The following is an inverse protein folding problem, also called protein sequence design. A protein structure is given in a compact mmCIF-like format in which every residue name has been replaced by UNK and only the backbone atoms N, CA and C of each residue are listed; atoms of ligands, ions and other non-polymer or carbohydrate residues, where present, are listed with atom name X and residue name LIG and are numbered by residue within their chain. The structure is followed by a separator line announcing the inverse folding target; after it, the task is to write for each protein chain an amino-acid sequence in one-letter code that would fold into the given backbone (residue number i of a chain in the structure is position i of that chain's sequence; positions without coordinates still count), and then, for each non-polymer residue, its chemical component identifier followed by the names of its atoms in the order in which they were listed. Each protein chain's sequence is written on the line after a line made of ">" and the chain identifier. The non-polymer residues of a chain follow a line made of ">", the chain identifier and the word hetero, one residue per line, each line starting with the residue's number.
data_IF_522682436331
#
_entry.id   IF_522682436331
#
_cell.length_a   1.000
_cell.length_b   1.000
_cell.length_c   1.000
_cell.angle_alpha   90.00
_cell.angle_beta   90.00
_cell.angle_gamma   90.00
#
_symmetry.space_group_name_H-M   'P 1'
#
loop_
_entity.id
_entity.type
_entity.pdbx_description
1 polymer ?
#
# COMPACT_ATOMS: atom_id res chain seq x y z
N UNK A 1 86.96 -34.39 -11.04
CA UNK A 1 86.24 -34.11 -11.83
C UNK A 1 84.91 -34.24 -11.25
N UNK A 2 84.28 -33.05 -11.36
CA UNK A 2 82.52 -33.25 -11.06
C UNK A 2 82.11 -33.49 -10.32
N UNK A 3 81.05 -32.26 -9.59
CA UNK A 3 79.98 -32.69 -9.65
C UNK A 3 78.70 -33.93 -8.83
N UNK A 4 78.19 -33.01 -7.56
CA UNK A 4 76.80 -32.46 -7.76
C UNK A 4 76.58 -31.93 -6.49
N UNK A 5 76.13 -30.80 -6.05
CA UNK A 5 75.51 -30.14 -4.92
C UNK A 5 74.00 -30.25 -5.21
N UNK A 6 73.37 -30.95 -4.68
CA UNK A 6 71.67 -30.83 -4.25
C UNK A 6 71.39 -29.48 -3.62
N UNK A 7 70.62 -28.68 -4.41
CA UNK A 7 70.37 -27.40 -4.40
C UNK A 7 68.99 -27.92 -4.30
N UNK A 8 67.71 -27.65 -2.90
CA UNK A 8 66.48 -28.35 -2.73
C UNK A 8 66.20 -26.52 -3.61
N UNK A 9 65.40 -26.60 -4.63
CA UNK A 9 64.78 -26.23 -5.79
C UNK A 9 63.18 -27.00 -5.44
N UNK A 10 62.28 -25.45 -4.81
CA UNK A 10 61.07 -25.71 -4.98
C UNK A 10 60.22 -26.52 -4.19
N UNK A 11 59.52 -25.40 -3.07
CA UNK A 11 58.79 -25.71 -1.88
C UNK A 11 58.00 -24.42 -1.28
N UNK A 12 58.92 -23.28 -2.09
CA UNK A 12 58.52 -21.75 -1.53
C UNK A 12 57.41 -21.47 -2.67
N UNK A 13 57.45 -21.68 -3.91
CA UNK A 13 56.41 -21.35 -4.99
C UNK A 13 54.89 -22.00 -4.59
N UNK A 14 54.96 -22.99 -4.05
CA UNK A 14 53.69 -23.18 -4.02
C UNK A 14 52.32 -23.10 -2.55
N UNK A 15 53.43 -22.22 -1.74
CA UNK A 15 52.85 -21.59 -0.42
C UNK A 15 52.46 -20.41 -0.75
N UNK A 16 52.98 -19.71 -1.33
CA UNK A 16 53.16 -18.15 -2.15
C UNK A 16 52.07 -18.14 -3.29
N UNK A 17 51.42 -19.30 -4.21
CA UNK A 17 50.36 -19.43 -5.24
C UNK A 17 49.12 -19.33 -4.62
N UNK A 18 49.43 -20.08 -3.35
CA UNK A 18 48.22 -20.83 -2.44
C UNK A 18 47.59 -19.11 -1.80
N UNK A 19 48.81 -18.69 -1.08
CA UNK A 19 48.59 -18.14 -0.23
C UNK A 19 47.93 -16.38 -0.83
N UNK A 20 48.62 -16.02 -2.43
CA UNK A 20 47.52 -15.16 -3.18
C UNK A 20 46.30 -15.28 -3.96
N UNK A 21 46.16 -16.80 -3.77
CA UNK A 21 45.07 -17.77 -4.44
C UNK A 21 43.95 -17.53 -3.22
N UNK A 22 43.94 -17.54 -1.91
CA UNK A 22 43.69 -17.53 -0.49
C UNK A 22 42.96 -15.74 -0.41
N UNK A 23 44.05 -14.94 -1.07
CA UNK A 23 43.68 -13.30 -0.58
C UNK A 23 42.86 -13.07 -1.40
N UNK A 24 42.95 -13.46 -3.05
CA UNK A 24 41.90 -13.08 -4.31
C UNK A 24 40.57 -13.72 -4.28
N UNK A 25 40.37 -14.57 -3.07
CA UNK A 25 39.21 -15.64 -3.13
C UNK A 25 38.27 -14.43 -1.84
N UNK A 26 39.50 -14.31 -0.89
CA UNK A 26 38.78 -13.65 0.29
C UNK A 26 38.32 -12.14 -0.21
N UNK A 27 38.72 -11.25 -1.28
CA UNK A 27 38.49 -10.47 -1.95
C UNK A 27 37.13 -10.31 -2.59
N UNK A 28 37.17 -11.21 -3.61
CA UNK A 28 36.05 -11.54 -4.02
C UNK A 28 34.94 -12.06 -3.22
N UNK A 29 34.73 -12.78 -2.61
CA UNK A 29 34.02 -13.28 -1.52
C UNK A 29 33.37 -12.14 -0.68
N UNK A 30 34.38 -10.79 -0.24
CA UNK A 30 34.11 -10.13 0.78
C UNK A 30 33.00 -8.94 -0.14
N UNK A 31 33.53 -8.94 -1.39
CA UNK A 31 32.90 -8.11 -2.32
C UNK A 31 31.17 -8.31 -2.38
N UNK A 32 31.60 -9.71 -3.13
CA UNK A 32 29.97 -10.42 -3.11
C UNK A 32 29.40 -10.31 -2.18
N UNK A 33 29.86 -10.76 -0.56
CA UNK A 33 28.97 -10.34 0.35
C UNK A 33 28.44 -9.22 0.72
N UNK A 34 29.26 -8.41 0.75
CA UNK A 34 29.04 -7.21 0.39
C UNK A 34 27.41 -6.59 -0.72
N UNK A 35 27.67 -7.05 -1.39
CA UNK A 35 26.17 -6.75 -2.39
C UNK A 35 25.47 -7.50 -2.15
N UNK A 36 25.44 -8.63 -1.64
CA UNK A 36 24.38 -9.96 -1.30
C UNK A 36 23.98 -9.03 0.16
N UNK A 37 24.57 -8.38 1.38
CA UNK A 37 24.08 -7.68 2.41
C UNK A 37 23.47 -6.62 1.89
N UNK A 38 23.34 -5.79 1.03
CA UNK A 38 22.88 -4.38 0.59
C UNK A 38 21.60 -5.15 -0.15
N UNK A 39 21.61 -5.66 -0.94
CA UNK A 39 20.21 -6.65 -1.77
C UNK A 39 19.56 -7.00 -0.56
N UNK A 40 19.71 -7.81 0.07
CA UNK A 40 18.84 -8.21 1.05
C UNK A 40 18.19 -7.41 1.95
N UNK A 41 18.95 -6.33 2.52
CA UNK A 41 18.60 -5.40 3.19
C UNK A 41 17.66 -4.81 2.65
N UNK A 42 17.91 -3.96 1.23
CA UNK A 42 17.15 -2.73 0.79
C UNK A 42 15.68 -4.10 0.50
N UNK A 43 15.80 -4.97 -0.35
CA UNK A 43 15.32 -5.58 -1.06
C UNK A 43 14.35 -6.37 0.04
N UNK A 44 14.28 -6.56 0.90
CA UNK A 44 13.44 -7.32 2.07
C UNK A 44 13.52 -7.43 3.69
N UNK A 45 14.82 -6.96 4.42
CA UNK A 45 15.43 -6.66 5.57
C UNK A 45 14.51 -5.15 5.64
N UNK A 46 14.27 -4.50 5.14
CA UNK A 46 14.14 -2.63 5.20
C UNK A 46 12.31 -2.56 5.69
N UNK A 47 11.26 -3.42 5.34
CA UNK A 47 10.58 -3.04 5.46
C UNK A 47 10.25 -3.83 6.87
N UNK A 48 10.40 -4.95 7.22
CA UNK A 48 10.19 -5.32 8.89
C UNK A 48 10.82 -4.24 9.13
N UNK A 49 12.01 -3.97 9.20
CA UNK A 49 12.67 -2.83 10.37
C UNK A 49 11.54 -1.49 10.39
N UNK A 50 11.07 -1.01 9.22
CA UNK A 50 10.44 0.01 9.41
C UNK A 50 8.48 -0.44 9.92
N UNK A 51 8.16 -1.80 9.83
CA UNK A 51 6.81 -1.80 9.93
C UNK A 51 6.80 -2.40 11.67
N UNK A 52 7.76 -2.91 11.62
CA UNK A 52 7.87 -3.33 13.61
C UNK A 52 7.27 -2.23 14.25
N UNK A 53 8.32 -0.65 13.81
CA UNK A 53 7.65 0.42 14.55
C UNK A 53 5.97 0.84 15.39
N UNK A 54 5.50 0.00 13.69
CA UNK A 54 4.23 0.40 13.80
C UNK A 54 3.13 -0.12 14.79
N UNK A 55 2.32 -0.24 15.64
CA UNK A 55 1.64 -0.72 16.73
C UNK A 55 0.08 -0.63 16.42
N UNK A 56 -0.68 -1.60 16.94
CA UNK A 56 -2.35 -1.25 16.76
C UNK A 56 -2.35 -0.21 18.18
N UNK A 57 -3.50 0.83 17.59
CA UNK A 57 -4.14 1.95 18.38
C UNK A 57 -4.61 1.23 19.37
N UNK A 58 -4.34 1.90 20.58
CA UNK A 58 -5.82 1.57 21.76
C UNK A 58 -6.91 2.31 21.33
N UNK A 59 -7.98 1.87 21.44
CA UNK A 59 -9.23 2.14 22.26
C UNK A 59 -9.89 2.71 22.96
N UNK A 60 -9.59 4.43 23.66
CA UNK A 60 -9.77 4.92 24.79
C UNK A 60 -11.03 4.24 25.21
N UNK A 61 -11.50 4.01 26.71
CA UNK A 61 -12.53 3.46 27.14
C UNK A 61 -13.43 2.44 26.90
N UNK A 62 -12.56 1.63 26.29
CA UNK A 62 -12.72 0.28 26.10
C UNK A 62 -12.30 -0.49 27.65
N UNK A 63 -12.75 -0.52 28.63
CA UNK A 63 -12.38 -1.17 29.65
C UNK A 63 -11.68 -2.73 29.57
N UNK A 64 -10.81 -3.61 30.21
CA UNK A 64 -10.50 -5.02 29.98
C UNK A 64 -11.97 -5.75 30.35
N UNK A 65 -12.56 -5.06 30.79
CA UNK A 65 -13.85 -5.80 31.59
C UNK A 65 -14.94 -5.34 30.60
N UNK A 66 -14.63 -4.93 29.17
CA UNK A 66 -16.43 -4.44 28.06
C UNK A 66 -15.37 -5.78 27.40
N UNK A 67 -16.30 -7.16 27.13
CA UNK A 67 -16.11 -7.97 26.00
C UNK A 67 -16.38 -7.52 24.95
N UNK A 68 -16.44 -6.51 24.80
CA UNK A 68 -16.74 -5.79 23.25
C UNK A 68 -15.48 -6.38 22.15
N UNK A 69 -15.79 -7.20 21.24
CA UNK A 69 -14.70 -7.24 20.26
C UNK A 69 -14.10 -6.33 19.87
N UNK A 70 -12.59 -5.70 19.40
CA UNK A 70 -12.04 -5.24 18.63
C UNK A 70 -11.85 -5.85 17.25
N UNK A 71 -11.83 -5.16 16.24
CA UNK A 71 -11.65 -5.28 15.19
C UNK A 71 -10.07 -4.73 14.51
N UNK A 72 -9.11 -6.02 13.95
CA UNK A 72 -8.20 -4.70 13.90
C UNK A 72 -8.22 -4.81 11.96
N UNK A 73 -7.90 -3.56 11.84
CA UNK A 73 -8.54 -3.47 10.23
C UNK A 73 -6.97 -2.95 9.87
N UNK A 74 -6.85 -2.60 8.73
CA UNK A 74 -6.20 -2.24 7.94
C UNK A 74 -6.71 -1.48 6.52
N UNK A 75 -6.58 -0.29 5.97
CA UNK A 75 -7.32 0.83 5.05
C UNK A 75 -5.62 0.92 4.03
N UNK A 76 -5.97 0.15 2.78
CA UNK A 76 -4.77 0.49 1.64
C UNK A 76 -5.53 1.65 0.51
N UNK A 77 -5.05 2.41 -0.10
CA UNK A 77 -5.45 2.99 -1.55
C UNK A 77 -4.31 2.66 -2.45
N UNK A 78 -4.38 2.89 -3.69
CA UNK A 78 -4.36 3.43 -5.23
C UNK A 78 -3.18 2.50 -5.02
N UNK A 79 -2.89 1.30 -5.10
CA UNK A 79 -2.18 0.50 -5.26
C UNK A 79 -1.30 0.34 -6.74
N UNK A 80 -1.92 0.82 -8.01
CA UNK A 80 -2.13 1.04 -9.12
C UNK A 80 -0.93 -0.34 -9.63
N UNK A 81 -1.48 -1.23 -9.70
CA UNK A 81 -0.55 -2.26 -10.39
C UNK A 81 -0.60 -2.09 -12.23
N UNK A 82 0.61 -2.01 -12.30
CA UNK A 82 1.44 -1.38 -13.63
C UNK A 82 0.70 -2.19 -14.80
N UNK A 83 0.13 -2.00 -15.70
CA UNK A 83 -0.56 -2.50 -17.10
C UNK A 83 0.13 -3.06 -18.06
N UNK A 84 0.22 -3.41 -19.03
CA UNK A 84 0.39 -3.75 -20.14
C UNK A 84 1.07 -2.53 -21.32
N UNK A 85 -0.10 -1.36 -21.10
CA UNK A 85 -0.09 -0.56 -22.45
C UNK A 85 0.52 0.59 -21.81
N UNK A 86 1.43 1.13 -20.70
CA UNK A 86 2.25 2.40 -20.08
C UNK A 86 3.00 1.42 -19.28
N UNK A 87 2.73 0.52 -18.71
CA UNK A 87 3.98 0.10 -17.91
C UNK A 87 5.08 -0.41 -18.37
N UNK A 88 6.33 0.31 -18.13
CA UNK A 88 7.58 -0.26 -18.27
C UNK A 88 8.01 -1.33 -17.49
N UNK A 89 8.41 -2.26 -17.99
CA UNK A 89 8.60 -3.53 -17.17
C UNK A 89 9.66 -3.64 -16.08
N UNK A 90 10.51 -2.47 -15.63
CA UNK A 90 11.31 -2.47 -14.53
C UNK A 90 10.70 -1.28 -13.34
N UNK A 91 10.21 -0.42 -14.09
CA UNK A 91 9.02 0.23 -13.11
C UNK A 91 7.67 -0.73 -12.37
N UNK A 92 7.47 -1.85 -13.45
CA UNK A 92 6.74 -3.15 -13.03
C UNK A 92 7.25 -4.00 -11.83
N UNK A 93 8.57 -4.04 -12.35
CA UNK A 93 8.96 -4.83 -11.39
C UNK A 93 9.39 -4.34 -9.62
N UNK A 94 9.50 -3.09 -9.77
CA UNK A 94 9.82 -2.64 -9.00
C UNK A 94 8.85 -2.15 -7.88
N UNK A 95 7.65 -1.44 -8.34
CA UNK A 95 6.51 -1.21 -7.46
C UNK A 95 5.86 -2.11 -7.43
N UNK A 96 5.92 -3.43 -8.35
CA UNK A 96 4.76 -4.97 -7.49
C UNK A 96 5.66 -5.09 -6.57
N UNK A 97 7.40 -5.59 -6.80
CA UNK A 97 8.08 -5.90 -5.52
C UNK A 97 8.00 -5.18 -4.08
N UNK A 98 8.01 -3.91 -4.32
CA UNK A 98 7.64 -2.46 -3.22
C UNK A 98 6.42 -3.46 -2.26
N UNK A 99 5.18 -3.38 -2.76
CA UNK A 99 4.12 -3.26 -2.43
C UNK A 99 4.07 -4.93 -2.13
N UNK A 100 4.68 -5.99 -2.75
CA UNK A 100 4.32 -7.48 -2.34
C UNK A 100 5.30 -7.56 -0.77
N UNK A 101 6.04 -7.05 -0.90
CA UNK A 101 6.95 -7.11 0.52
C UNK A 101 6.65 -6.12 1.44
N UNK A 102 5.75 -4.86 1.09
CA UNK A 102 5.35 -4.31 2.09
C UNK A 102 4.02 -4.98 2.68
N UNK A 103 3.20 -5.54 1.92
CA UNK A 103 1.69 -6.52 2.37
C UNK A 103 2.12 -7.58 3.17
N UNK A 104 2.93 -8.19 2.43
CA UNK A 104 3.60 -9.35 3.00
C UNK A 104 4.07 -9.14 4.38
N UNK A 105 5.23 -8.26 4.67
CA UNK A 105 5.73 -8.39 5.87
C UNK A 105 4.88 -7.58 7.25
N UNK A 106 3.61 -6.39 6.87
CA UNK A 106 2.46 -5.82 7.25
C UNK A 106 1.81 -7.12 8.00
N UNK A 107 1.28 -7.73 6.75
CA UNK A 107 0.13 -9.57 7.50
C UNK A 107 0.75 -10.34 8.53
N UNK A 108 2.60 -10.09 8.00
CA UNK A 108 2.93 -11.44 9.33
C UNK A 108 3.45 -10.40 10.54
N UNK A 109 3.97 -9.17 10.16
CA UNK A 109 4.22 -8.42 12.24
C UNK A 109 2.96 -7.93 12.36
N UNK A 110 1.78 -7.17 11.77
CA UNK A 110 0.16 -6.70 12.15
C UNK A 110 -0.91 -7.81 12.55
N UNK A 111 -0.55 -8.51 11.77
CA UNK A 111 -1.56 -9.34 11.69
C UNK A 111 -3.63 -9.03 11.68
N UNK A 112 -3.92 -8.01 10.89
CA UNK A 112 -5.27 -7.80 11.03
C UNK A 112 -5.53 -9.10 10.60
N UNK A 113 -7.46 -8.21 11.30
CA UNK A 113 -8.31 -9.62 11.07
C UNK A 113 -9.37 -9.02 9.16
N UNK A 114 -9.01 -7.87 9.18
CA UNK A 114 -9.56 -7.16 7.61
C UNK A 114 -8.57 -6.34 7.17
N UNK A 115 -8.30 -6.26 5.67
CA UNK A 115 -8.15 -5.57 5.08
C UNK A 115 -9.25 -5.36 3.66
N UNK A 116 -9.02 -3.72 3.89
CA UNK A 116 -9.52 -3.42 2.69
C UNK A 116 -8.48 -2.12 1.51
N UNK A 117 -8.72 -2.38 0.26
CA UNK A 117 -7.87 -1.32 -0.46
C UNK A 117 -9.32 -0.40 -1.53
N UNK A 118 -8.96 0.79 -1.23
CA UNK A 118 -9.99 1.76 -1.58
C UNK A 118 -9.92 2.41 -2.88
N UNK A 119 -10.19 1.12 -3.69
CA UNK A 119 -10.05 1.76 -5.47
C UNK A 119 -8.47 1.70 -5.64
N UNK A 120 -8.24 1.88 -7.12
CA UNK A 120 -7.34 1.93 -7.92
C UNK A 120 -6.58 0.98 -7.95
N UNK A 121 -6.90 -0.43 -8.02
CA UNK A 121 -6.37 -1.44 -7.00
C UNK A 121 -4.96 -1.58 -9.28
N UNK A 122 -5.68 -1.60 -10.38
CA UNK A 122 -5.09 -1.53 -11.19
C UNK A 122 -5.16 0.06 -12.04
N UNK A 123 -3.95 0.45 -12.47
CA UNK A 123 -3.15 1.36 -13.26
C UNK A 123 -4.15 1.74 -14.40
N UNK A 124 -4.45 0.34 -15.01
CA UNK A 124 -4.94 0.43 -16.41
C UNK A 124 -5.94 -0.07 -16.74
N UNK A 125 -6.55 -0.76 -15.41
CA UNK A 125 -7.92 -1.94 -15.70
C UNK A 125 -9.04 -1.08 -16.76
N UNK A 126 -9.25 0.37 -16.58
CA UNK A 126 -10.27 0.70 -17.45
C UNK A 126 -9.77 0.46 -18.57
N UNK A 127 -8.67 -0.06 -19.14
CA UNK A 127 -8.16 0.06 -20.55
C UNK A 127 -7.87 -1.24 -21.32
N UNK A 128 -7.81 -2.24 -20.05
CA UNK A 128 -7.19 -3.31 -20.01
C UNK A 128 -8.25 -4.47 -21.07
N UNK A 129 -7.76 -4.84 -22.15
CA UNK A 129 -8.52 -6.11 -22.48
C UNK A 129 -8.47 -7.92 -22.15
N UNK A 130 -9.43 -8.58 -21.76
CA UNK A 130 -9.79 -9.41 -21.14
C UNK A 130 -8.67 -10.44 -20.42
N UNK A 131 -7.35 -10.62 -21.57
CA UNK A 131 -6.01 -10.72 -21.42
C UNK A 131 -5.34 -10.66 -20.37
N UNK A 132 -5.03 -8.91 -20.72
CA UNK A 132 -4.05 -8.44 -19.60
C UNK A 132 -4.91 -8.45 -18.40
N UNK A 133 -6.45 -8.14 -17.96
CA UNK A 133 -7.03 -8.12 -16.95
C UNK A 133 -6.81 -9.14 -16.16
N UNK A 134 -7.10 -10.31 -16.59
CA UNK A 134 -6.38 -11.94 -16.04
C UNK A 134 -5.37 -12.06 -15.51
N UNK A 135 -4.26 -11.50 -16.62
CA UNK A 135 -2.57 -11.63 -15.89
C UNK A 135 -2.45 -10.80 -14.96
N UNK A 136 -3.44 -9.02 -14.97
CA UNK A 136 -2.90 -8.41 -13.45
C UNK A 136 -3.66 -8.66 -12.13
N UNK A 137 -4.96 -9.50 -12.95
CA UNK A 137 -5.23 -10.02 -11.19
C UNK A 137 -4.72 -10.99 -10.67
N UNK A 138 -4.11 -12.13 -11.71
CA UNK A 138 -3.27 -13.38 -11.03
C UNK A 138 -1.95 -12.55 -10.12
N UNK A 139 -1.48 -11.69 -10.78
CA UNK A 139 -0.20 -10.74 -10.05
C UNK A 139 -0.95 -9.58 -9.06
N UNK A 140 -1.91 -9.42 -8.81
CA UNK A 140 -2.77 -8.95 -7.54
C UNK A 140 -2.95 -10.44 -6.60
N UNK A 141 -3.85 -10.89 -6.84
CA UNK A 141 -3.71 -12.00 -5.82
C UNK A 141 -2.64 -12.73 -5.33
N UNK A 142 -1.27 -13.16 -6.31
CA UNK A 142 0.16 -13.24 -5.49
C UNK A 142 0.51 -12.30 -4.76
N UNK A 143 0.35 -11.32 -5.00
CA UNK A 143 1.10 -10.15 -4.30
C UNK A 143 0.40 -9.90 -2.74
N UNK A 144 -0.64 -9.76 -3.03
CA UNK A 144 -2.28 -9.56 -1.75
C UNK A 144 -2.74 -11.09 -1.35
N UNK A 145 -1.73 -11.82 -1.23
CA UNK A 145 -2.24 -13.02 -0.54
C UNK A 145 -1.99 -13.17 0.86
N UNK A 146 -2.86 -13.50 1.63
CA UNK A 146 -3.35 -13.49 2.66
C UNK A 146 -3.59 -14.82 3.19
N UNK A 147 -3.57 -14.95 4.83
CA UNK A 147 -3.61 -16.20 5.40
C UNK A 147 -5.11 -16.11 5.59
N UNK A 148 -5.90 -17.67 5.84
CA UNK A 148 -7.82 -17.60 5.64
C UNK A 148 -7.73 -17.14 6.78
N UNK A 149 -7.41 -16.58 7.91
CA UNK A 149 -8.14 -15.74 9.18
C UNK A 149 -8.49 -14.42 8.76
N UNK A 150 -7.65 -14.21 7.93
CA UNK A 150 -7.53 -12.30 7.12
C UNK A 150 -8.56 -12.09 6.38
N UNK A 151 -9.25 -11.42 6.09
CA UNK A 151 -10.45 -10.94 5.31
C UNK A 151 -9.62 -9.46 4.25
N UNK A 152 -9.74 -10.09 2.95
CA UNK A 152 -9.85 -8.70 1.55
C UNK A 152 -10.81 -8.35 1.14
N UNK A 153 -11.05 -7.15 1.39
CA UNK A 153 -12.08 -6.60 0.46
C UNK A 153 -11.61 -5.35 0.04
N UNK A 154 -12.01 -5.39 -1.63
CA UNK A 154 -11.67 -4.28 -2.25
C UNK A 154 -13.02 -3.37 -2.78
N UNK A 155 -12.74 -2.06 -3.14
CA UNK A 155 -13.38 -1.42 -3.85
C UNK A 155 -13.31 -0.90 -4.71
N UNK A 156 -13.74 -0.36 -5.09
CA UNK A 156 -13.71 0.02 -7.55
C UNK A 156 -13.23 1.39 -7.00
N UNK A 157 -11.76 1.95 -7.74
CA UNK A 157 -11.60 3.49 -8.21
C UNK A 157 -11.96 3.23 -9.64
N UNK A 158 -11.47 4.93 -9.96
CA UNK A 158 -11.50 5.32 -11.19
C UNK A 158 -10.76 4.46 -12.43
N UNK A 159 -9.51 3.92 -12.04
CA UNK A 159 -8.06 3.63 -13.21
C UNK A 159 -9.01 2.00 -13.19
N UNK A 160 -9.98 1.28 -12.36
CA UNK A 160 -10.05 0.25 -12.64
C UNK A 160 -11.45 -0.25 -13.59
N UNK A 161 -12.14 0.67 -13.72
CA UNK A 161 -13.50 1.04 -14.59
C UNK A 161 -13.89 2.05 -15.12
N UNK A 162 -13.07 2.99 -15.18
CA UNK A 162 -13.28 4.42 -15.99
C UNK A 162 -13.58 5.70 -14.69
N UNK A 163 -13.09 6.72 -15.01
CA UNK A 163 -14.16 7.71 -14.54
C UNK A 163 -15.45 7.63 -14.99
N UNK A 164 -16.40 8.24 -14.42
CA UNK A 164 -18.00 8.37 -15.08
C UNK A 164 -18.26 8.58 -16.17
N UNK A 165 -17.58 9.54 -17.22
CA UNK A 165 -17.85 9.10 -19.04
C UNK A 165 -16.95 8.04 -19.35
N UNK A 166 -16.12 7.46 -19.07
CA UNK A 166 -15.38 6.23 -19.67
C UNK A 166 -16.21 4.80 -18.89
N UNK A 167 -17.16 5.26 -18.05
CA UNK A 167 -17.39 3.61 -17.13
C UNK A 167 -18.65 2.94 -18.06
N UNK A 168 -18.40 1.76 -18.11
CA UNK A 168 -19.12 0.63 -18.90
C UNK A 168 -19.80 -0.32 -17.60
N UNK A 169 -20.98 -0.80 -18.17
CA UNK A 169 -21.16 -2.18 -17.44
C UNK A 169 -20.55 -3.33 -17.60
N UNK A 170 -19.39 -3.38 -18.64
CA UNK A 170 -18.18 -4.64 -18.78
C UNK A 170 -17.91 -4.40 -17.98
N UNK A 171 -16.81 -3.27 -18.03
CA UNK A 171 -15.73 -2.72 -16.73
C UNK A 171 -16.02 -2.87 -15.58
N UNK A 172 -17.43 -2.53 -14.66
CA UNK A 172 -17.82 -2.79 -13.68
C UNK A 172 -18.12 -4.46 -13.40
N UNK A 173 -19.05 -4.81 -14.14
CA UNK A 173 -19.34 -6.01 -14.38
C UNK A 173 -18.06 -7.28 -13.96
N UNK A 174 -17.19 -7.45 -14.76
CA UNK A 174 -16.01 -8.10 -14.52
C UNK A 174 -14.91 -7.85 -13.34
N UNK A 175 -14.94 -6.35 -12.59
CA UNK A 175 -14.42 -6.23 -11.54
C UNK A 175 -15.77 -6.76 -10.19
N UNK A 176 -16.74 -5.94 -10.75
CA UNK A 176 -17.76 -6.98 -9.29
C UNK A 176 -17.41 -8.69 -9.39
N UNK A 177 -17.03 -8.99 -10.54
CA UNK A 177 -16.96 -10.68 -10.49
C UNK A 177 -15.49 -11.11 -9.52
N UNK A 178 -15.02 -10.16 -10.12
CA UNK A 178 -13.34 -10.51 -9.49
C UNK A 178 -13.40 -10.13 -8.33
N UNK A 179 -13.84 -9.23 -7.65
CA UNK A 179 -13.41 -9.18 -5.84
C UNK A 179 -14.60 -8.71 -5.05
N UNK A 180 -15.84 -10.22 -5.51
CA UNK A 180 -17.13 -9.83 -4.86
C UNK A 180 -17.70 -9.19 -4.76
N UNK A 181 -17.65 -7.64 -5.00
CA UNK A 181 -18.11 -6.16 -4.79
C UNK A 181 -19.29 -6.08 -5.46
N UNK A 182 -20.17 -4.92 -5.10
CA UNK A 182 -21.71 -3.99 -6.12
C UNK A 182 -21.26 -3.18 -6.12
N UNK A 183 -21.47 -2.30 -6.50
CA UNK A 183 -22.10 -0.77 -6.63
C UNK A 183 -22.56 0.16 -5.11
N UNK A 184 -22.27 -0.84 -4.08
CA UNK A 184 -22.96 -0.35 -3.18
C UNK A 184 -23.47 -1.55 -2.24
N UNK A 185 -22.20 -1.83 -1.24
CA UNK A 185 -21.73 -3.08 -0.58
C UNK A 185 -22.19 -2.50 1.11
N UNK A 186 -22.44 -3.56 2.31
CA UNK A 186 -22.77 -3.74 3.43
C UNK A 186 -22.43 -4.54 3.93
N UNK A 187 -21.04 -4.49 4.58
CA UNK A 187 -20.91 -5.74 5.12
C UNK A 187 -20.80 -5.28 7.18
N UNK A 188 -20.75 -6.21 7.84
CA UNK A 188 -20.91 -6.36 9.48
C UNK A 188 -20.15 -7.25 10.15
N UNK A 189 -18.75 -7.10 9.81
CA UNK A 189 -17.89 -8.02 10.69
C UNK A 189 -17.55 -7.62 12.13
N UNK A 190 -17.84 -8.51 13.02
CA UNK A 190 -17.78 -8.25 14.75
C UNK A 190 -19.06 -6.96 14.95
N UNK A 191 -20.01 -7.26 14.02
CA UNK A 191 -20.99 -5.85 14.50
C UNK A 191 -21.06 -4.66 13.96
N UNK A 192 -19.90 -4.80 13.00
CA UNK A 192 -19.93 -2.93 13.23
C UNK A 192 -20.26 -3.01 11.37
N UNK A 193 -20.53 -1.51 11.01
CA UNK A 193 -20.91 -1.88 9.73
C UNK A 193 -19.63 -1.00 9.01
N UNK A 194 -20.00 -1.73 7.87
CA UNK A 194 -18.71 -0.86 6.70
C UNK A 194 -19.70 -0.37 5.70
N UNK A 195 -19.69 0.42 5.38
CA UNK A 195 -20.40 0.89 3.87
C UNK A 195 -19.86 1.28 2.66
N UNK A 196 -19.63 0.28 1.76
CA UNK A 196 -18.51 0.35 0.37
C UNK A 196 -19.73 0.96 -0.49
N UNK A 197 -19.03 2.00 -1.01
CA UNK A 197 -19.78 2.59 -2.85
C UNK A 197 -18.51 2.45 -3.60
N UNK A 198 -19.22 2.87 -4.82
CA UNK A 198 -18.71 3.33 -6.37
C UNK A 198 -18.81 4.37 -6.65
N UNK A 199 -18.09 5.22 -5.76
CA UNK A 199 -18.29 7.03 -5.81
C UNK A 199 -18.30 7.18 -7.23
N UNK A 200 -17.16 6.95 -8.66
CA UNK A 200 -17.50 7.12 -10.10
C UNK A 200 -18.61 6.94 -10.47
N UNK A 201 -20.32 6.33 -9.65
CA UNK A 201 -21.37 6.27 -10.10
C UNK A 201 -22.15 7.41 -8.98
N UNK A 202 -21.23 8.04 -8.18
CA UNK A 202 -22.24 9.03 -7.40
C UNK A 202 -22.26 10.87 -8.45
N UNK A 203 -22.27 10.41 -10.18
CA UNK A 203 -22.57 11.83 -10.75
C UNK A 203 -23.74 12.70 -10.96
N UNK A 204 -24.46 12.11 -10.24
CA UNK A 204 -25.72 13.18 -9.78
C UNK A 204 -26.49 12.99 -11.39
N UNK A 205 -26.28 12.58 -12.92
CA UNK A 205 -26.96 12.73 -13.78
C UNK A 205 -27.71 11.16 -14.09
N UNK A 206 -28.33 10.63 -13.41
CA UNK A 206 -29.37 9.05 -13.55
C UNK A 206 -28.70 8.73 -14.54
N UNK A 207 -27.11 8.45 -14.98
CA UNK A 207 -26.99 7.30 -15.79
C UNK A 207 -27.37 5.79 -15.08
N UNK A 208 -27.42 5.08 -15.77
CA UNK A 208 -28.10 3.85 -15.71
C UNK A 208 -27.11 2.84 -14.40
N UNK A 209 -25.99 2.93 -14.37
CA UNK A 209 -24.99 2.58 -13.28
C UNK A 209 -25.32 3.33 -12.23
N UNK A 210 -25.38 4.76 -12.09
CA UNK A 210 -25.55 5.53 -11.33
C UNK A 210 -26.95 4.71 -10.39
N UNK A 211 -28.60 5.34 -11.13
CA UNK A 211 -29.20 4.48 -10.70
C UNK A 211 -29.11 3.06 -10.16
N UNK A 212 -28.63 2.31 -10.33
CA UNK A 212 -28.47 1.13 -10.03
C UNK A 212 -27.85 1.26 -8.10
N UNK A 213 -26.41 2.49 -8.48
CA UNK A 213 -25.55 2.59 -7.15
C UNK A 213 -26.67 3.64 -6.52
N UNK A 214 -27.07 4.63 -6.65
CA UNK A 214 -28.32 5.12 -5.86
C UNK A 214 -29.52 4.49 -5.24
N UNK A 215 -30.22 3.71 -6.19
CA UNK A 215 -31.36 2.31 -5.43
C UNK A 215 -30.30 1.49 -4.48
N UNK A 216 -29.24 0.72 -4.37
CA UNK A 216 -28.42 -0.21 -3.73
C UNK A 216 -28.19 0.95 -1.97
N UNK A 217 -27.58 2.24 -2.50
CA UNK A 217 -27.45 3.52 -1.53
C UNK A 217 -28.48 3.72 -0.99
N UNK A 218 -29.83 3.72 -1.22
CA UNK A 218 -30.98 4.17 -0.55
C UNK A 218 -31.55 3.01 0.07
N UNK A 219 -31.17 1.42 -0.67
CA UNK A 219 -31.75 0.52 0.49
C UNK A 219 -30.82 -0.04 1.67
N UNK A 220 -29.53 0.28 1.72
CA UNK A 220 -28.39 0.71 2.55
C UNK A 220 -29.09 1.06 3.77
N UNK A 221 -29.45 2.59 3.43
CA UNK A 221 -29.71 3.85 4.52
C UNK A 221 -30.96 3.48 5.23
N UNK A 222 -31.83 2.49 4.62
CA UNK A 222 -33.16 1.79 5.26
C UNK A 222 -33.00 1.06 6.10
N UNK A 223 -32.03 0.03 5.48
CA UNK A 223 -31.52 -1.36 6.24
C UNK A 223 -31.04 -0.79 7.75
N UNK A 224 -30.17 0.75 7.73
CA UNK A 224 -29.39 1.03 9.07
C UNK A 224 -30.26 2.12 9.69
N UNK A 225 -31.05 2.43 9.01
CA UNK A 225 -32.16 3.55 9.86
C UNK A 225 -33.24 2.52 10.58
N UNK A 226 -33.76 1.82 10.04
CA UNK A 226 -34.81 0.86 10.35
C UNK A 226 -33.60 -0.12 11.77
N UNK A 227 -32.35 -0.06 11.39
CA UNK A 227 -31.89 -0.62 12.53
C UNK A 227 -31.87 0.27 13.85
N UNK A 228 -31.51 1.03 13.67
CA UNK A 228 -31.48 2.69 14.64
C UNK A 228 -32.67 2.95 15.49
N UNK A 229 -33.80 2.78 14.61
CA UNK A 229 -35.29 3.26 15.29
C UNK A 229 -36.08 1.40 15.98
N UNK A 230 -35.02 1.06 16.51
CA UNK A 230 -35.95 -0.34 17.12
C UNK A 230 -37.33 -0.22 18.39
N UNK A 231 -36.38 1.19 18.88
CA UNK A 231 -38.00 1.44 20.05
C UNK A 231 -38.35 2.51 19.18
N UNK A 232 -39.01 2.84 18.52
CA UNK A 232 -39.61 4.18 17.58
C UNK A 232 -40.93 3.17 17.84
N UNK A 233 -42.31 4.54 18.05
CA UNK A 233 -43.36 3.82 17.77
C UNK A 233 -43.86 3.20 15.91
N UNK A 234 -43.34 4.13 15.23
CA UNK A 234 -43.31 3.86 13.61
C UNK A 234 -42.43 2.80 13.08
N UNK A 235 -41.61 2.27 13.82
CA UNK A 235 -41.20 1.10 13.51
C UNK A 235 -41.66 -0.31 12.76
N UNK A 236 -42.58 -0.57 13.60
CA UNK A 236 -43.74 -1.64 13.16
C UNK A 236 -44.57 -1.33 11.72
N UNK A 237 -44.84 0.20 11.60
CA UNK A 237 -45.45 0.50 10.37
C UNK A 237 -44.22 0.54 9.59
N UNK A 238 -42.98 1.08 9.48
CA UNK A 238 -42.25 1.42 7.66
C UNK A 238 -41.04 0.25 8.15
N UNK A 239 -40.87 -0.75 9.37
CA UNK A 239 -39.36 -1.53 9.12
C UNK A 239 -39.79 -2.85 9.39
N UNK A 240 -40.92 -3.37 9.73
CA UNK A 240 -41.11 -4.55 10.06
C UNK A 240 -40.69 -6.25 8.91
N UNK A 241 -40.58 -5.41 8.10
CA UNK A 241 -40.08 -6.54 6.81
C UNK A 241 -38.63 -5.83 6.18
N UNK A 242 -37.75 -5.56 7.47
CA UNK A 242 -36.67 -4.83 6.73
C UNK A 242 -35.43 -5.55 7.11
N UNK A 243 -34.98 -6.69 6.64
CA UNK A 243 -33.55 -6.96 7.23
C UNK A 243 -32.60 -6.11 8.23
N UNK A 244 -32.28 -6.49 9.50
CA UNK A 244 -31.59 -5.67 10.57
C UNK A 244 -30.37 -6.10 10.40
N UNK A 245 -29.83 -4.72 10.63
CA UNK A 245 -27.98 -4.91 10.60
C UNK A 245 -27.78 -4.41 12.15
N UNK A 246 -26.53 -4.46 12.60
CA UNK A 246 -26.42 -3.83 14.23
C UNK A 246 -26.25 -2.50 13.85
N UNK A 247 -26.57 -2.04 15.17
CA UNK A 247 -27.06 -0.38 15.39
C UNK A 247 -25.58 0.12 15.65
N UNK A 248 -24.35 -0.18 15.25
CA UNK A 248 -23.18 0.36 14.95
C UNK A 248 -23.43 1.60 13.80
N UNK A 249 -23.04 2.61 13.90
CA UNK A 249 -22.93 3.95 13.12
C UNK A 249 -21.84 3.50 12.40
N UNK A 250 -21.77 3.64 10.77
CA UNK A 250 -21.68 2.77 9.58
C UNK A 250 -20.20 3.88 9.71
N UNK A 251 -18.82 3.24 9.36
CA UNK A 251 -17.93 3.46 8.34
C UNK A 251 -17.60 3.57 6.93
N UNK A 252 -18.33 4.71 6.57
CA UNK A 252 -17.99 4.77 5.23
C UNK A 252 -16.90 4.83 4.35
N UNK A 253 -16.38 3.39 3.13
CA UNK A 253 -15.40 3.52 2.80
C UNK A 253 -15.63 3.66 1.16
N UNK A 254 -14.81 4.26 0.47
CA UNK A 254 -14.96 5.11 -1.29
C UNK A 254 -13.43 4.86 -1.43
N UNK A 255 -13.48 5.27 -2.85
CA UNK A 255 -12.46 5.79 -3.91
C UNK A 255 -12.35 7.68 -3.87
N UNK A 256 -13.56 8.18 -4.25
CA UNK A 256 -13.49 9.60 -3.78
C UNK A 256 -13.57 10.20 -3.03
N UNK A 257 -12.72 11.27 -2.44
CA UNK A 257 -13.24 11.76 -0.93
C UNK A 257 -14.49 12.43 -1.49
N UNK A 258 -15.22 13.00 -0.08
CA UNK A 258 -16.13 14.08 0.10
C UNK A 258 -15.60 15.21 -0.66
N UNK A 259 -16.53 16.37 -1.09
CA UNK A 259 -16.22 17.47 -1.56
C UNK A 259 -15.46 18.35 -0.17
N UNK A 260 -14.11 18.81 -0.85
CA UNK A 260 -13.66 20.00 -0.22
C UNK A 260 -12.80 20.49 -1.40
N UNK A 261 -12.56 22.10 -1.16
CA UNK A 261 -12.02 22.74 -1.86
C UNK A 261 -10.96 22.57 -2.76
N UNK A 262 -9.89 21.96 -1.85
CA UNK A 262 -8.56 21.41 -1.85
C UNK A 262 -7.78 20.63 -0.89
N UNK A 263 -6.43 20.24 -1.09
CA UNK A 263 -6.09 19.90 0.60
C UNK A 263 -5.51 20.35 1.37
N UNK A 264 -5.46 21.99 1.26
CA UNK A 264 -4.62 23.05 2.19
C UNK A 264 -4.91 22.72 3.49
N UNK A 265 -5.69 22.21 3.48
CA UNK A 265 -5.67 21.54 5.50
C UNK A 265 -5.23 21.02 6.02
N UNK A 266 -4.59 20.32 5.08
CA UNK A 266 -4.38 18.65 5.47
C UNK A 266 -2.96 18.62 5.76
N UNK A 267 -2.56 18.12 7.11
CA UNK A 267 -0.97 18.37 7.47
C UNK A 267 -0.61 16.43 7.47
N UNK A 268 1.25 16.73 7.41
CA UNK A 268 1.25 15.28 8.00
C UNK A 268 2.70 15.40 6.93
N UNK A 269 3.30 14.28 7.46
CA UNK A 269 4.71 14.38 6.23
C UNK A 269 4.38 13.26 5.23
N UNK A 270 3.28 12.91 4.66
CA UNK A 270 3.19 12.09 3.40
C UNK A 270 1.24 13.01 3.11
N UNK A 271 1.50 14.48 3.62
CA UNK A 271 0.21 15.04 2.84
C UNK A 271 1.27 15.79 1.78
N UNK A 272 0.01 16.07 0.63
CA UNK A 272 0.50 16.29 -0.74
C UNK A 272 1.50 17.74 -0.35
N UNK A 273 2.40 18.08 -1.53
CA UNK A 273 3.16 19.20 -1.10
C UNK A 273 2.73 20.11 -1.14
N UNK A 274 3.40 21.62 -0.30
CA UNK A 274 2.66 22.91 -0.04
C UNK A 274 1.86 23.93 -1.49
N UNK A 275 2.75 23.40 -2.64
CA UNK A 275 2.15 23.69 -3.51
C UNK A 275 0.71 22.99 -4.74
N UNK A 276 1.07 21.67 -4.86
CA UNK A 276 -0.20 20.70 -4.75
C UNK A 276 -1.28 21.12 -3.76
N UNK A 277 -1.53 20.86 -2.89
CA UNK A 277 -2.37 21.31 -1.73
C UNK A 277 -3.34 22.44 -1.86
N UNK A 278 -2.97 23.63 -2.48
CA UNK A 278 -3.45 24.94 -3.50
C UNK A 278 -3.92 24.92 -4.57
N UNK A 279 -3.74 23.44 -5.18
CA UNK A 279 -4.54 23.31 -6.53
C UNK A 279 -6.10 23.12 -5.87
N UNK A 280 -7.17 23.74 -6.69
CA UNK A 280 -8.62 23.49 -6.39
C UNK A 280 -8.30 22.58 -7.27
N UNK A 281 -10.08 21.95 -6.27
CA UNK A 281 -10.34 20.33 -6.66
C UNK A 281 -11.24 20.48 -7.74
N UNK A 282 -11.83 19.73 -8.71
CA UNK A 282 -12.76 19.73 -9.33
C UNK A 282 -14.12 18.27 -9.00
N UNK A 283 -14.85 19.00 -8.99
CA UNK A 283 -16.01 17.80 -8.46
C UNK A 283 -16.15 16.93 -9.39
N UNK A 284 -17.11 15.57 -9.35
CA UNK A 284 -17.00 14.72 -10.07
C UNK A 284 -15.82 13.85 -10.77
N UNK A 285 -14.56 14.72 -10.60
CA UNK A 285 -13.23 14.16 -10.53
C UNK A 285 -12.32 14.00 -9.63
N UNK A 286 -11.81 14.89 -9.04
CA UNK A 286 -10.78 14.83 -8.03
C UNK A 286 -11.72 14.65 -6.72
N UNK A 287 -13.02 14.38 -6.29
CA UNK A 287 -13.77 14.49 -5.18
C UNK A 287 -15.36 14.72 -5.71
N UNK A 288 -16.18 13.81 -4.53
CA UNK A 288 -17.38 14.18 -5.56
C UNK A 288 -18.03 15.48 -5.15
N UNK A 289 -19.26 15.07 -5.65
CA UNK A 289 -19.90 16.62 -5.80
C UNK A 289 -20.36 16.77 -4.32
N UNK A 290 -20.92 18.13 -4.17
CA UNK A 290 -21.18 18.79 -2.96
C UNK A 290 -22.13 18.41 -2.38
N UNK A 291 -23.08 17.90 -3.46
CA UNK A 291 -24.50 17.43 -3.10
C UNK A 291 -24.65 15.84 -3.13
N UNK A 292 -24.19 15.03 -3.58
CA UNK A 292 -23.33 13.78 -3.62
C UNK A 292 -22.94 13.57 -2.02
N UNK A 293 -22.23 14.48 -1.36
CA UNK A 293 -21.41 14.31 -0.67
C UNK A 293 -22.53 14.52 0.82
N UNK A 294 -23.46 15.52 1.15
CA UNK A 294 -24.20 16.01 1.88
C UNK A 294 -25.23 14.79 1.51
N UNK A 295 -25.72 14.31 0.48
CA UNK A 295 -26.52 13.12 0.20
C UNK A 295 -25.94 12.39 1.74
N UNK A 296 -24.96 11.48 1.00
CA UNK A 296 -24.56 10.44 1.95
C UNK A 296 -23.85 11.05 3.16
N UNK A 297 -24.18 11.96 3.51
CA UNK A 297 -23.42 12.17 4.86
C UNK A 297 -25.37 11.90 5.87
N UNK A 298 -26.26 12.89 5.05
CA UNK A 298 -27.57 12.58 5.40
C UNK A 298 -28.39 11.06 5.51
N UNK A 299 -28.03 10.42 4.50
CA UNK A 299 -28.10 8.78 4.31
C UNK A 299 -27.88 8.41 5.20
N UNK A 300 -26.67 8.10 5.82
CA UNK A 300 -25.68 7.34 5.85
C UNK A 300 -25.27 7.58 7.60
N UNK A 301 -25.27 8.84 7.88
CA UNK A 301 -25.00 9.35 9.25
C UNK A 301 -23.31 8.78 9.65
N UNK A 302 -22.51 8.56 9.32
CA UNK A 302 -21.57 7.85 9.38
C UNK A 302 -20.35 8.40 10.39
N UNK A 303 -19.50 7.20 10.93
CA UNK A 303 -19.10 8.11 12.38
C UNK A 303 -17.77 8.44 12.00
N UNK A 304 -17.40 7.34 10.76
CA UNK A 304 -16.00 7.70 10.23
C UNK A 304 -16.14 7.51 8.65
N UNK A 305 -15.19 8.62 8.59
CA UNK A 305 -15.28 8.00 6.27
C UNK A 305 -13.45 7.80 5.85
N UNK A 306 -13.30 6.86 4.99
CA UNK A 306 -12.32 6.45 4.77
C UNK A 306 -12.08 6.73 3.17
N UNK A 307 -11.37 7.72 2.18
CA UNK A 307 -10.85 7.63 0.51
C UNK A 307 -9.72 7.29 0.33
N UNK A 308 -9.37 6.93 -0.83
CA UNK A 308 -8.21 7.14 -1.65
C UNK A 308 -8.17 8.22 -2.70
N UNK A 309 -7.60 8.25 -3.70
CA UNK A 309 -7.97 8.79 -5.09
C UNK A 309 -6.85 9.82 -4.83
N UNK A 310 -6.49 11.00 -3.97
CA UNK A 310 -5.63 11.91 -4.17
C UNK A 310 -4.25 11.43 -4.06
N UNK A 311 -3.98 10.24 -3.37
CA UNK A 311 -2.65 10.00 -3.48
C UNK A 311 -2.00 10.31 -2.47
N UNK A 312 -2.55 11.27 -1.63
CA UNK A 312 -1.82 12.08 -0.52
C UNK A 312 -2.93 11.81 1.20
N UNK A 313 -2.14 11.77 2.03
CA UNK A 313 -3.08 11.36 3.13
C UNK A 313 -3.35 13.10 3.44
N UNK A 314 -4.74 13.22 3.79
CA UNK A 314 -5.41 14.33 4.33
C UNK A 314 -6.67 13.67 5.18
N UNK A 315 -6.67 14.31 6.52
CA UNK A 315 -7.70 14.53 7.42
C UNK A 315 -8.24 15.44 7.62
N UNK A 316 -9.93 15.39 7.07
CA UNK A 316 -10.94 16.90 7.15
C UNK A 316 -11.95 16.11 8.03
N UNK A 317 -12.41 17.54 8.77
CA UNK A 317 -13.73 16.95 9.62
C UNK A 317 -14.94 17.39 8.80
N UNK A 318 -16.60 17.06 8.68
CA UNK A 318 -17.33 17.18 8.04
C UNK A 318 -18.29 17.65 8.70
N UNK A 319 -19.35 18.80 8.78
CA UNK A 319 -20.09 19.18 9.29
C UNK A 319 -19.65 19.78 10.64
N UNK A 320 -18.42 19.73 11.29
CA UNK A 320 -17.71 20.01 12.59
C UNK A 320 -17.35 18.63 13.19
N UNK A 321 -18.27 17.42 12.96
CA UNK A 321 -18.20 16.28 14.05
C UNK A 321 -17.45 15.16 13.28
N UNK A 322 -18.04 14.65 11.74
CA UNK A 322 -17.63 12.90 11.05
C UNK A 322 -16.31 13.67 10.49
N UNK A 323 -15.36 13.04 11.24
CA UNK A 323 -14.09 13.17 10.28
C UNK A 323 -13.98 12.07 9.16
N UNK A 324 -12.99 12.25 7.90
CA UNK A 324 -12.71 11.71 6.90
C UNK A 324 -11.45 11.68 6.65
N UNK A 325 -10.78 10.50 6.53
CA UNK A 325 -9.42 10.22 6.51
C UNK A 325 -9.50 9.59 4.64
N UNK A 326 -8.78 10.81 3.78
CA UNK A 326 -7.44 10.65 2.99
C UNK A 326 -6.61 9.62 3.09
N UNK A 327 -6.92 8.09 2.67
CA UNK A 327 -5.39 7.29 2.63
C UNK A 327 -4.77 7.41 2.00
N UNK A 328 -3.26 7.33 1.82
CA UNK A 328 -2.28 7.72 0.73
C UNK A 328 -2.13 6.31 0.11
N UNK A 329 -1.77 6.60 -1.35
CA UNK A 329 -1.33 6.10 -1.97
C UNK A 329 -0.40 4.60 -1.40
N UNK A 330 -0.52 3.27 -1.36
CA UNK A 330 0.25 2.34 -1.17
C UNK A 330 1.55 1.99 -1.62
N UNK A 331 2.05 2.67 -2.83
CA UNK A 331 2.71 2.40 -4.11
C UNK A 331 3.59 3.46 -4.06
N UNK A 332 5.02 3.10 -4.22
CA UNK A 332 5.82 4.56 -4.74
C UNK A 332 5.84 4.77 -5.77
N UNK A 333 5.37 4.55 -6.72
CA UNK A 333 4.64 4.70 -8.20
C UNK A 333 4.26 6.13 -8.07
N UNK A 334 3.32 6.25 -6.91
CA UNK A 334 2.71 7.74 -6.56
C UNK A 334 3.15 8.59 -5.76
N UNK A 335 4.02 8.20 -4.99
CA UNK A 335 4.82 9.03 -3.99
C UNK A 335 5.91 8.03 -3.57
N UNK A 336 7.06 8.67 -2.69
CA UNK A 336 8.21 8.64 -2.23
C UNK A 336 7.88 8.18 -0.92
N UNK A 337 7.30 8.51 -0.23
CA UNK A 337 6.68 7.86 1.21
C UNK A 337 5.63 6.88 1.42
N UNK A 338 4.83 5.95 0.61
CA UNK A 338 3.95 5.47 0.91
C UNK A 338 3.15 4.91 1.96
N UNK A 339 2.29 5.23 2.73
CA UNK A 339 1.66 4.95 4.42
C UNK A 339 0.46 3.92 3.97
N UNK A 340 0.03 3.08 5.14
CA UNK A 340 -1.48 2.77 5.20
C UNK A 340 -1.87 2.97 6.79
N UNK A 341 -3.23 3.21 6.86
CA UNK A 341 -3.84 3.25 8.23
C UNK A 341 -4.67 2.07 8.84
N UNK A 342 -4.22 2.09 10.43
CA UNK A 342 -4.56 0.96 10.77
C UNK A 342 -5.50 1.18 11.89
N UNK A 343 -7.09 0.29 12.10
CA UNK A 343 -7.73 1.35 12.89
C UNK A 343 -7.85 0.07 13.66
N UNK A 344 -8.33 -0.32 15.05
CA UNK A 344 -9.03 -0.84 15.99
C UNK A 344 -9.84 -0.24 16.20
N UNK A 345 -11.20 -1.10 16.12
CA UNK A 345 -12.27 -0.50 15.63
C UNK A 345 -13.58 -1.47 17.17
N UNK A 346 -14.66 -0.81 17.27
CA UNK A 346 -15.77 -1.73 18.22
C UNK A 346 -17.01 -1.07 17.29
N UNK A 347 -17.93 -1.35 17.85
CA UNK A 347 -19.25 -0.81 17.66
C UNK A 347 -19.66 0.64 17.35
N UNK A 348 -18.71 1.15 18.34
CA UNK A 348 -19.63 2.42 18.83
C UNK A 348 -18.08 3.30 18.83
N UNK A 349 -16.72 3.04 19.22
CA UNK A 349 -15.47 3.83 19.22
C UNK A 349 -14.63 3.44 18.25
N UNK A 350 -13.83 4.08 17.84
CA UNK A 350 -12.38 3.75 16.81
C UNK A 350 -11.22 4.27 17.17
N UNK A 351 -9.77 4.10 16.96
CA UNK A 351 -8.41 4.52 17.28
C UNK A 351 -8.25 3.89 15.57
N UNK A 352 -7.32 5.17 15.38
CA UNK A 352 -6.65 5.21 13.80
C UNK A 352 -4.80 5.51 14.32
N UNK A 353 -4.10 4.89 13.30
CA UNK A 353 -2.80 5.14 13.72
C UNK A 353 -2.25 4.78 12.27
N UNK A 354 -1.50 5.93 11.65
CA UNK A 354 -0.71 5.18 10.30
C UNK A 354 0.50 4.36 10.24
N UNK A 355 0.50 3.65 9.89
CA UNK A 355 1.89 2.96 9.55
C UNK A 355 2.66 3.67 8.17
N UNK A 356 4.12 3.70 8.22
CA UNK A 356 4.89 4.32 6.91
C UNK A 356 5.38 3.20 6.41
N UNK A 357 5.89 3.16 4.94
CA UNK A 357 6.36 2.08 4.74
C UNK A 357 7.86 2.85 3.87
N UNK A 358 8.77 2.15 3.77
CA UNK A 358 10.35 2.15 3.23
C UNK A 358 9.92 3.02 2.26
N UNK A 359 10.74 4.64 2.43
CA UNK A 359 10.54 5.62 1.27
C UNK A 359 11.71 5.07 0.54
N UNK A 360 11.24 5.54 -1.14
CA UNK A 360 12.06 4.71 -2.25
C UNK A 360 13.09 5.65 -2.19
N UNK A 361 13.46 6.61 -2.33
CA UNK A 361 14.68 7.39 -1.81
C UNK A 361 15.31 6.88 -1.23
N UNK A 362 15.39 6.70 0.14
CA UNK A 362 16.31 6.18 1.17
C UNK A 362 16.62 4.73 0.96
N UNK A 363 16.36 3.99 -0.08
CA UNK A 363 16.47 2.30 -0.79
C UNK A 363 17.35 3.17 -1.72
N UNK A 364 17.12 4.06 -2.47
CA UNK A 364 18.10 4.06 -3.92
C UNK A 364 19.57 5.00 -3.28
N UNK A 365 19.34 6.10 -2.00
CA UNK A 365 20.57 6.36 -1.48
C UNK A 365 21.54 5.12 -0.52
N UNK A 366 21.19 4.27 -0.04
CA UNK A 366 21.69 3.08 0.36
C UNK A 366 22.26 2.13 -0.78
N UNK A 367 21.93 2.19 -1.89
CA UNK A 367 22.15 1.89 -2.61
C UNK A 367 23.11 2.07 -3.49
N UNK A 368 23.41 3.83 -3.57
CA UNK A 368 23.89 4.63 -4.13
C UNK A 368 25.28 4.57 -3.51
N UNK A 369 24.95 4.46 -1.98
CA UNK A 369 26.42 4.77 -0.98
C UNK A 369 27.06 3.55 -1.05
N UNK A 370 26.67 2.58 -1.09
CA UNK A 370 26.98 1.42 -0.92
C UNK A 370 28.03 1.05 -1.86
N UNK A 371 27.71 1.56 -3.15
CA UNK A 371 27.82 1.48 -4.50
C UNK A 371 29.53 2.42 -4.80
N UNK A 372 28.92 3.36 -4.10
CA UNK A 372 30.87 4.18 -3.80
C UNK A 372 31.53 3.86 -2.79
N UNK A 373 30.93 3.54 -1.85
CA UNK A 373 31.68 2.49 -0.05
C UNK A 373 33.12 1.53 -1.29
N UNK A 374 32.07 0.63 -2.18
CA UNK A 374 32.83 -0.28 -2.72
C UNK A 374 33.54 -0.49 -3.51
N UNK A 375 32.95 0.76 -5.12
CA UNK A 375 33.90 1.13 -5.75
C UNK A 375 35.33 1.83 -4.85
N UNK A 376 35.03 2.50 -3.64
CA UNK A 376 36.27 2.98 -3.25
C UNK A 376 37.17 1.81 -2.54
N UNK A 377 37.06 1.18 -1.86
CA UNK A 377 37.06 -0.01 -1.46
C UNK A 377 38.25 -0.96 -2.50
N UNK A 378 37.65 -1.38 -3.68
CA UNK A 378 38.41 -2.14 -5.05
C UNK A 378 39.29 -1.30 -5.23
N UNK A 379 39.28 0.12 -5.20
CA UNK A 379 40.39 1.50 -6.14
C UNK A 379 41.50 1.45 -5.15
N UNK A 380 41.11 1.24 -3.71
CA UNK A 380 41.86 1.15 -2.78
C UNK A 380 42.92 -0.32 -2.40
N UNK A 381 42.22 -1.09 -3.00
CA UNK A 381 43.07 -2.27 -2.96
C UNK A 381 43.77 -2.64 -4.20
N UNK A 382 43.42 -2.15 -5.27
CA UNK A 382 44.07 -2.74 -6.61
C UNK A 382 45.46 -1.49 -6.66
N UNK A 383 45.10 0.15 -5.85
CA UNK A 383 45.94 0.81 -5.96
C UNK A 383 47.61 0.12 -4.53
N UNK A 384 46.81 -0.40 -3.50
CA UNK A 384 47.89 -1.35 -2.96
C UNK A 384 48.86 -2.47 -3.09
N UNK A 385 48.01 -3.10 -4.36
CA UNK A 385 48.50 -4.41 -5.04
C UNK A 385 49.78 -3.60 -6.22
N UNK A 386 49.50 -1.97 -6.33
CA UNK A 386 49.57 -2.04 -7.37
C UNK A 386 51.91 -1.20 -6.75
N UNK A 387 51.21 -0.57 -5.87
CA UNK A 387 52.30 0.08 -5.04
C UNK A 387 53.61 -1.09 -4.48
N UNK A 388 52.67 -2.65 -3.94
CA UNK A 388 53.75 -3.17 -3.33
C UNK A 388 53.96 -4.39 -4.70
N UNK A 389 53.95 -3.57 -5.87
CA UNK A 389 54.24 -4.93 -7.15
C UNK A 389 55.70 -3.49 -7.36
N UNK A 390 55.20 -2.23 -7.38
CA UNK A 390 56.53 -1.39 -7.68
C UNK A 390 57.45 -1.36 -6.65
N UNK A 391 57.09 -1.43 -5.37
CA UNK A 391 58.21 -1.84 -4.47
C UNK A 391 58.85 -2.74 -4.67
N UNK A 392 58.17 -4.43 -4.65
CA UNK A 392 59.29 -5.30 -4.66
C UNK A 392 60.03 -5.54 -6.50
N UNK A 393 59.37 -4.79 -7.71
CA UNK A 393 60.30 -4.33 -8.50
C UNK A 393 61.51 -3.93 -8.54
N UNK A 394 61.39 -2.53 -7.18
CA UNK A 394 62.74 -1.93 -6.95
C UNK A 394 63.67 -2.40 -6.28
N UNK A 395 63.22 -4.01 -5.48
CA UNK A 395 64.36 -4.63 -4.85
C UNK A 395 65.00 -5.46 -5.69
N UNK A 396 64.56 -6.04 -6.86
CA UNK A 396 64.89 -6.51 -8.01
C UNK A 396 66.11 -6.31 -8.68
N UNK A 397 66.18 -4.69 -8.99
CA UNK A 397 67.58 -4.53 -9.90
C UNK A 397 68.52 -5.01 -8.77
N UNK A 398 69.54 -5.55 -9.68
CA UNK A 398 71.27 -5.79 -9.17
C UNK A 398 71.94 -4.63 -9.56
N UNK A 399 72.91 -4.35 -8.33
CA UNK A 399 73.79 -3.19 -9.27
C UNK A 399 74.92 -3.87 -9.85
#
# INVERSE_FOLDING_TARGET
>A
MMFKHLVPLRNGFNKERTSRLKARLFFLSTIFGSILLVFFFCEFLVYYLVIVKCSWPEVKGAHKEDSTPVLKVMFLADTHLLGEIRGHWLDKLRREWQMERSYQSALWLLQPDIVFILGDVFDEGKWSIPQAWSSDVARFQKMFRHPPHTQLIVLVGNHDIGFHYDMTVYKLSRFEKTFNFTSGKLVSPKGINFVLLNSMALEGDDCHICRAAEDQLRRISIKLNCSRMREHPDFQKKCKNVEKTPVSAPILLQHYPLYRISDSECTGEDSASPEEKKVLFKEKYDVLSQDASEKLLQLLQPRLILSGHTHSACEVLHQGKIPEISVPSFSWRNRNNPSFIMGSITATKYSLAKCFLPTENTIIYIYCTASVLLTGYVLACLWLCICQRIHSGRKQKPI
#
